data_IF_297441524029
#
_entry.id   IF_297441524029
#
_cell.length_a   1.000
_cell.length_b   1.000
_cell.length_c   1.000
_cell.angle_alpha   90.00
_cell.angle_beta   90.00
_cell.angle_gamma   90.00
#
_symmetry.space_group_name_H-M   'P 1'
#
loop_
_entity.id
_entity.type
_entity.pdbx_description
1 polymer ?
#
# COMPACT_ATOMS: atom_id res chain seq x y z
N UNK A 1 2.33 -17.91 3.70
CA UNK A 1 1.48 -17.59 4.53
C UNK A 1 1.79 -15.94 4.34
N UNK A 2 0.37 -14.69 3.95
CA UNK A 2 0.61 -13.48 3.85
C UNK A 2 0.85 -12.57 5.04
N UNK A 3 1.67 -11.73 4.82
CA UNK A 3 2.40 -10.56 5.40
C UNK A 3 1.11 -9.41 5.10
N UNK A 4 1.13 -8.64 6.49
CA UNK A 4 0.25 -7.28 6.30
C UNK A 4 1.04 -6.00 6.64
N UNK A 5 1.19 -5.20 6.25
CA UNK A 5 1.93 -3.87 6.10
C UNK A 5 0.79 -2.83 6.33
N UNK A 6 0.73 -1.62 7.23
CA UNK A 6 -0.45 -0.37 7.87
C UNK A 6 1.03 0.30 6.93
N UNK A 7 0.55 1.51 6.15
CA UNK A 7 1.13 2.73 5.67
C UNK A 7 0.20 3.56 6.35
N UNK A 8 0.77 4.68 6.71
CA UNK A 8 -0.38 5.72 7.62
C UNK A 8 0.53 7.15 6.64
N UNK A 9 -1.07 8.03 6.18
CA UNK A 9 -0.31 9.06 5.76
C UNK A 9 -1.43 9.83 7.40
N UNK A 10 -0.46 11.25 7.24
CA UNK A 10 -0.60 12.39 8.64
C UNK A 10 -1.13 13.29 7.87
N UNK A 11 -1.55 13.69 8.22
CA UNK A 11 -2.40 15.41 7.69
C UNK A 11 -1.40 16.60 7.93
N UNK A 12 -0.44 16.41 8.62
CA UNK A 12 1.32 16.84 8.58
C UNK A 12 1.83 16.97 7.76
N UNK A 13 1.93 15.86 7.23
CA UNK A 13 2.36 15.45 5.81
C UNK A 13 1.92 14.34 5.19
N UNK A 14 0.90 14.87 4.08
CA UNK A 14 -0.51 14.09 3.22
C UNK A 14 0.40 13.33 1.68
N UNK A 15 1.56 13.80 1.33
CA UNK A 15 1.44 13.59 0.47
C UNK A 15 2.91 12.21 0.59
N UNK A 16 3.39 12.10 1.79
CA UNK A 16 4.10 10.80 2.17
C UNK A 16 3.43 9.77 3.42
N UNK A 17 3.77 9.09 2.28
CA UNK A 17 3.20 7.03 3.41
C UNK A 17 3.86 7.30 4.32
N UNK A 18 3.99 7.06 5.03
CA UNK A 18 4.62 6.33 6.57
C UNK A 18 4.33 4.61 6.81
N UNK A 19 5.21 3.80 6.47
CA UNK A 19 5.45 2.50 7.03
C UNK A 19 5.25 2.66 8.07
N UNK A 20 4.23 1.56 8.86
CA UNK A 20 4.34 2.34 10.45
C UNK A 20 4.48 0.50 11.13
N UNK A 21 3.66 0.07 10.84
CA UNK A 21 3.89 -1.71 11.16
C UNK A 21 3.70 -2.13 9.85
N UNK A 22 4.76 -3.62 10.19
CA UNK A 22 5.23 -4.23 8.69
C UNK A 22 5.50 -5.84 9.19
N UNK A 23 5.64 -6.71 7.99
CA UNK A 23 5.44 -8.35 8.39
C UNK A 23 4.56 -9.01 9.58
N UNK A 24 3.43 -8.14 9.73
CA UNK A 24 2.06 -8.71 10.93
C UNK A 24 1.74 -9.47 10.18
N UNK A 25 1.16 -10.57 11.09
CA UNK A 25 0.20 -11.73 10.90
C UNK A 25 -1.21 -11.12 10.88
N UNK A 26 -2.29 -11.61 10.26
CA UNK A 26 -3.55 -11.49 10.74
C UNK A 26 -4.25 -11.21 11.74
N UNK A 27 -3.58 -11.52 12.65
CA UNK A 27 -4.48 -11.39 14.37
C UNK A 27 -3.85 -10.64 15.04
N UNK A 28 -2.40 -10.44 14.47
CA UNK A 28 -1.44 -9.45 15.19
C UNK A 28 -1.89 -7.40 14.42
N UNK A 29 -2.35 -7.74 12.71
CA UNK A 29 -2.55 -6.49 12.45
C UNK A 29 -3.88 -6.25 12.99
N UNK A 30 -5.02 -6.85 13.50
CA UNK A 30 -6.37 -7.20 14.46
C UNK A 30 -6.23 -6.42 15.65
N UNK A 31 -4.97 -6.79 16.55
CA UNK A 31 -4.79 -6.65 17.90
C UNK A 31 -4.23 -5.27 18.01
N UNK A 32 -2.92 -5.22 17.11
CA UNK A 32 -1.94 -4.24 16.99
C UNK A 32 -2.48 -2.58 16.17
N UNK A 33 -3.38 -2.50 15.34
CA UNK A 33 -3.80 -1.74 14.77
C UNK A 33 -5.38 -1.53 14.64
N UNK A 34 -5.88 -2.56 13.87
CA UNK A 34 -7.75 -2.40 13.78
C UNK A 34 -8.15 -2.18 15.08
N UNK A 35 -7.63 -3.08 16.28
CA UNK A 35 -8.43 -2.04 17.83
C UNK A 35 -8.17 -1.36 17.71
N UNK A 36 -6.89 -0.43 18.24
CA UNK A 36 -7.03 0.82 18.66
C UNK A 36 -7.61 1.83 17.67
N UNK A 37 -7.04 1.39 16.36
CA UNK A 37 -7.99 2.54 14.99
C UNK A 37 -9.54 2.29 15.22
N UNK A 38 -10.22 1.41 15.59
CA UNK A 38 -11.50 1.29 15.44
C UNK A 38 -12.26 2.32 16.70
N UNK A 39 -11.00 2.39 17.89
CA UNK A 39 -11.10 2.78 19.11
C UNK A 39 -10.92 4.34 19.30
N UNK A 40 -10.40 4.97 18.14
CA UNK A 40 -9.95 6.37 17.88
C UNK A 40 -8.84 6.28 19.18
N UNK A 41 -8.36 5.83 19.66
CA UNK A 41 -7.40 5.76 20.60
C UNK A 41 -5.92 6.13 20.61
N UNK A 42 -5.18 7.29 20.90
CA UNK A 42 -3.42 7.45 20.16
C UNK A 42 -3.11 6.02 20.51
N UNK A 43 -2.24 5.79 19.22
CA UNK A 43 -1.54 4.55 19.59
C UNK A 43 0.55 4.81 19.50
N UNK A 44 0.62 3.94 19.87
CA UNK A 44 2.29 4.13 19.88
C UNK A 44 2.67 2.91 18.93
N UNK A 45 4.04 3.52 18.47
CA UNK A 45 4.77 2.96 16.80
C UNK A 45 6.05 3.30 17.11
N UNK A 46 7.28 2.10 17.56
CA UNK A 46 8.19 2.72 18.01
C UNK A 46 8.57 3.49 18.83
N UNK A 47 8.89 4.88 18.80
CA UNK A 47 9.37 5.72 20.28
C UNK A 47 7.97 6.81 19.43
N UNK A 48 7.06 7.01 18.45
CA UNK A 48 6.17 7.94 18.21
C UNK A 48 5.26 7.58 18.69
N UNK A 49 3.79 8.62 19.06
CA UNK A 49 2.66 8.31 19.50
C UNK A 49 2.21 9.06 18.33
N UNK A 50 1.09 8.28 17.88
CA UNK A 50 0.17 8.54 16.73
C UNK A 50 -1.12 8.37 16.72
N UNK A 51 -1.62 10.06 16.84
CA UNK A 51 -2.67 10.26 17.49
C UNK A 51 -3.93 9.89 16.00
N UNK A 52 -5.49 8.98 16.28
CA UNK A 52 -6.02 8.46 15.43
C UNK A 52 -6.37 9.87 15.03
N UNK A 53 -6.87 10.85 15.34
CA UNK A 53 -6.84 12.23 14.73
C UNK A 53 -6.32 12.96 14.04
N UNK A 54 -4.97 12.97 13.48
CA UNK A 54 -3.64 13.33 12.45
C UNK A 54 -4.00 12.23 11.43
N UNK A 55 -4.62 10.86 11.63
CA UNK A 55 -4.73 10.08 10.22
C UNK A 55 -5.31 10.87 9.05
N UNK A 56 -4.73 11.24 7.90
CA UNK A 56 -5.59 11.43 6.46
C UNK A 56 -5.80 10.50 6.23
N UNK A 57 -5.42 9.05 6.03
CA UNK A 57 -5.46 8.21 5.07
C UNK A 57 -4.68 6.86 5.69
N UNK A 58 -5.47 5.91 5.59
CA UNK A 58 -4.59 4.57 5.62
C UNK A 58 -4.25 3.49 4.31
N UNK A 59 -3.74 2.57 4.45
CA UNK A 59 -3.10 1.84 3.38
C UNK A 59 -2.96 0.35 4.32
N UNK A 60 -3.46 -0.62 3.69
CA UNK A 60 -2.08 -1.94 4.15
C UNK A 60 -2.83 -2.75 3.33
N UNK A 61 -1.47 -2.81 2.98
CA UNK A 61 -0.38 -4.32 1.84
C UNK A 61 -0.47 -5.53 2.65
N UNK A 62 -1.26 -6.18 1.66
CA UNK A 62 -0.65 -7.66 2.31
C UNK A 62 0.58 -8.40 1.28
N UNK A 63 1.17 -9.25 1.22
CA UNK A 63 2.24 -9.88 0.76
C UNK A 63 2.53 -11.27 1.01
N UNK A 64 3.23 -12.15 0.10
CA UNK A 64 3.42 -13.03 0.57
C UNK A 64 4.86 -13.44 1.21
N UNK A 65 5.80 -13.05 1.13
CA UNK A 65 7.01 -12.68 1.96
C UNK A 65 7.25 -11.31 2.56
N UNK A 66 7.94 -11.53 3.39
CA UNK A 66 8.19 -10.45 4.41
C UNK A 66 9.01 -9.16 3.41
N UNK A 67 8.66 -7.90 4.22
CA UNK A 67 8.72 -6.77 3.72
C UNK A 67 10.34 -6.72 3.59
N UNK A 68 11.43 -6.95 4.09
CA UNK A 68 12.53 -7.21 3.61
C UNK A 68 13.07 -7.70 1.86
N UNK A 69 12.58 -9.34 2.09
CA UNK A 69 12.32 -9.90 0.50
C UNK A 69 11.81 -9.37 -0.59
N UNK A 70 10.49 -8.52 -0.21
CA UNK A 70 9.65 -7.97 -1.42
C UNK A 70 10.64 -6.66 -1.89
N UNK A 71 10.78 -5.63 -0.93
CA UNK A 71 11.44 -4.74 -1.05
C UNK A 71 13.14 -4.87 -1.91
N UNK A 72 14.15 -6.11 -1.67
CA UNK A 72 15.09 -6.38 -2.29
C UNK A 72 14.12 -6.64 -3.34
N UNK A 73 13.48 -7.46 -4.46
CA UNK A 73 12.67 -7.73 -5.82
C UNK A 73 12.40 -6.85 -5.88
N UNK A 74 12.05 -5.75 -5.09
CA UNK A 74 11.48 -4.17 -5.91
C UNK A 74 13.01 -3.77 -6.72
N UNK A 75 13.99 -3.60 -5.49
CA UNK A 75 15.22 -3.28 -6.05
C UNK A 75 16.00 -3.86 -6.97
N UNK A 76 15.83 -5.36 -6.64
CA UNK A 76 16.76 -6.25 -8.30
C UNK A 76 16.11 -5.63 -9.65
N UNK A 77 14.71 -5.34 -9.31
CA UNK A 77 13.73 -5.47 -10.63
C UNK A 77 14.50 -4.06 -10.91
N UNK A 78 14.39 -2.57 -10.13
CA UNK A 78 14.48 -1.14 -10.45
C UNK A 78 16.11 -1.30 -11.19
N UNK A 79 16.98 -1.90 -10.41
CA UNK A 79 18.54 -1.94 -10.97
C UNK A 79 18.07 -2.69 -12.86
N UNK A 80 17.59 -3.67 -12.30
CA UNK A 80 17.22 -4.08 -13.67
C UNK A 80 16.74 -3.61 -14.78
N UNK A 81 15.75 -2.68 -15.00
CA UNK A 81 15.13 -1.66 -15.97
C UNK A 81 16.17 -0.71 -15.70
N UNK A 82 17.03 -0.10 -15.24
CA UNK A 82 17.66 1.10 -15.15
C UNK A 82 18.78 0.57 -15.99
N UNK A 83 19.58 -0.64 -15.92
CA UNK A 83 20.74 -1.31 -16.62
C UNK A 83 20.02 -1.31 -17.92
N UNK A 84 19.08 -2.36 -18.07
CA UNK A 84 18.63 -2.19 -19.39
C UNK A 84 18.15 -1.31 -20.39
N UNK A 85 18.18 -0.14 -19.81
CA UNK A 85 17.62 1.62 -20.40
C UNK A 85 18.83 1.49 -20.77
N UNK A 86 19.97 1.55 -20.02
CA UNK A 86 21.24 2.24 -20.29
C UNK A 86 21.45 1.49 -21.72
N UNK A 87 21.85 -0.01 -21.62
CA UNK A 87 22.53 -0.92 -23.14
C UNK A 87 21.57 -0.39 -23.68
N UNK A 88 20.08 -0.25 -23.79
CA UNK A 88 19.46 0.22 -25.29
C UNK A 88 19.78 1.33 -26.03
N UNK A 89 20.05 1.79 -25.02
CA UNK A 89 20.33 3.71 -25.44
C UNK A 89 21.72 4.14 -25.38
N UNK A 90 23.09 2.73 -25.64
CA UNK A 90 24.33 3.60 -25.13
C UNK A 90 25.06 4.56 -24.76
N UNK A 91 24.44 4.91 -23.80
CA UNK A 91 23.72 6.09 -23.09
C UNK A 91 23.84 5.80 -20.94
N UNK A 92 24.89 6.76 -20.35
CA UNK A 92 24.50 6.52 -19.14
C UNK A 92 23.57 7.75 -18.34
N UNK A 93 22.28 7.21 -18.14
CA UNK A 93 21.42 8.36 -17.26
C UNK A 93 21.29 7.64 -16.24
N UNK A 94 21.39 8.62 -15.41
CA UNK A 94 21.46 8.14 -13.81
C UNK A 94 19.91 9.08 -12.86
N UNK A 95 19.07 7.64 -13.23
CA UNK A 95 18.25 8.30 -12.79
C UNK A 95 17.57 8.18 -10.97
N UNK A 96 18.69 8.71 -10.71
CA UNK A 96 18.52 8.43 -8.96
C UNK A 96 19.00 7.10 -8.08
N UNK A 97 18.93 6.73 -7.43
CA UNK A 97 19.36 5.25 -6.41
C UNK A 97 18.28 4.09 -6.58
N UNK A 98 17.26 4.18 -7.71
CA UNK A 98 16.02 3.70 -8.04
C UNK A 98 15.23 3.71 -6.94
N UNK A 99 14.25 2.19 -6.92
CA UNK A 99 13.09 1.56 -6.01
C UNK A 99 13.45 0.56 -5.23
N UNK A 100 12.52 0.73 -4.07
CA UNK A 100 12.48 -0.41 -2.72
C UNK A 100 14.14 -0.30 -1.98
N UNK A 101 14.13 1.08 -0.99
CA UNK A 101 14.90 1.23 -0.39
C UNK A 101 14.10 2.07 0.68
N UNK A 102 13.25 2.57 0.46
CA UNK A 102 12.20 2.77 1.65
C UNK A 102 10.87 1.83 1.77
N UNK A 103 10.48 1.88 2.89
CA UNK A 103 9.65 0.89 3.20
C UNK A 103 8.48 0.78 2.39
N UNK A 104 7.84 1.86 2.50
CA UNK A 104 6.74 2.48 1.53
C UNK A 104 6.36 1.85 0.62
N UNK A 105 7.61 1.68 -0.21
CA UNK A 105 8.28 1.18 -1.74
C UNK A 105 7.37 -0.64 -1.88
N UNK A 106 6.66 -0.91 -0.67
CA UNK A 106 5.96 -1.76 -0.36
C UNK A 106 4.64 -2.16 -1.32
N UNK A 107 4.12 -0.81 -1.63
CA UNK A 107 2.80 -0.72 -2.53
C UNK A 107 3.15 -0.79 -3.82
N UNK A 108 4.26 -1.53 -4.15
CA UNK A 108 4.56 -1.94 -5.43
C UNK A 108 4.66 -3.63 -5.58
N UNK A 109 4.72 -4.38 -4.40
CA UNK A 109 5.20 -5.84 -4.50
C UNK A 109 3.96 -6.11 -3.84
N UNK A 110 3.06 -5.50 -2.92
CA UNK A 110 1.88 -6.33 -2.93
C UNK A 110 0.25 -5.81 -2.86
N UNK A 111 -0.51 -6.51 -2.73
CA UNK A 111 -2.36 -6.32 -2.88
C UNK A 111 -2.59 -5.17 -1.70
N UNK A 112 -3.36 -4.01 -2.50
CA UNK A 112 -3.66 -3.46 -1.20
C UNK A 112 -5.24 -3.91 -0.73
N UNK A 113 -5.15 -4.36 0.23
CA UNK A 113 -6.29 -4.72 1.73
C UNK A 113 -7.19 -3.56 2.62
N UNK A 114 -7.20 -2.36 1.89
CA UNK A 114 -7.77 -1.46 3.25
C UNK A 114 -8.58 -1.54 2.94
N UNK A 115 -9.43 -1.56 2.20
CA UNK A 115 -11.29 -1.87 1.82
C UNK A 115 -11.68 -3.14 2.74
N UNK A 116 -10.70 -4.07 3.06
CA UNK A 116 -11.62 -4.93 3.55
C UNK A 116 -11.45 -4.92 5.14
N UNK A 117 -10.52 -4.50 5.49
CA UNK A 117 -10.64 -3.98 7.34
C UNK A 117 -10.60 -2.91 7.47
N UNK A 118 -10.85 -1.58 6.55
CA UNK A 118 -11.14 -0.44 6.86
C UNK A 118 -11.93 -0.16 6.25
N UNK A 119 -13.30 0.59 6.24
CA UNK A 119 -14.63 1.17 5.75
C UNK A 119 -14.76 2.77 6.29
N UNK A 120 -14.06 3.04 7.31
CA UNK A 120 -14.82 3.96 8.60
C UNK A 120 -13.72 4.32 9.06
N UNK A 121 -13.39 5.93 9.16
CA UNK A 121 -12.63 6.43 9.66
C UNK A 121 -12.08 6.40 11.05
N UNK A 122 -10.50 6.68 12.08
CA UNK A 122 -10.56 6.67 13.35
C UNK A 122 -11.58 6.94 14.01
N UNK A 123 -12.01 5.56 14.89
CA UNK A 123 -13.02 6.16 15.59
C UNK A 123 -14.41 6.22 15.97
N UNK A 124 -14.64 5.85 14.51
CA UNK A 124 -16.33 5.73 14.47
C UNK A 124 -16.49 4.28 14.09
N UNK A 125 -17.31 3.71 14.81
CA UNK A 125 -17.91 2.17 14.51
C UNK A 125 -19.03 2.84 13.62
N UNK A 126 -19.29 2.13 12.59
CA UNK A 126 -20.81 2.29 11.68
C UNK A 126 -21.63 3.20 11.35
N UNK A 127 -21.16 3.54 10.56
CA UNK A 127 -21.76 4.93 9.76
C UNK A 127 -21.92 4.22 8.03
N UNK A 128 -22.92 3.82 7.88
CA UNK A 128 -23.06 3.26 6.55
C UNK A 128 -23.08 3.81 5.54
N UNK A 129 -23.17 5.09 5.23
CA UNK A 129 -22.82 6.44 4.52
C UNK A 129 -21.51 6.59 3.60
N UNK A 130 -20.31 6.10 4.03
CA UNK A 130 -18.80 6.49 3.32
C UNK A 130 -18.79 5.44 2.60
N UNK A 131 -19.06 4.33 2.17
CA UNK A 131 -18.44 3.35 1.09
C UNK A 131 -18.25 3.65 0.23
N UNK A 132 -18.90 4.90 -0.83
CA UNK A 132 -18.82 5.30 -2.11
C UNK A 132 -18.27 6.34 -2.48
N UNK A 133 -17.16 6.95 -1.27
CA UNK A 133 -15.80 7.78 -2.13
C UNK A 133 -15.00 7.44 -2.06
N UNK A 134 -14.29 6.22 -1.24
CA UNK A 134 -13.55 5.42 -1.59
C UNK A 134 -13.70 4.35 -3.06
N UNK A 135 -14.49 4.11 -3.82
CA UNK A 135 -14.41 3.16 -4.88
C UNK A 135 -13.83 4.20 -5.97
N UNK A 136 -14.06 5.68 -5.77
CA UNK A 136 -13.90 6.56 -6.39
C UNK A 136 -12.25 7.63 -7.02
N UNK A 137 -11.44 6.77 -6.43
CA UNK A 137 -10.10 6.93 -7.02
C UNK A 137 -9.38 6.64 -8.59
N UNK A 138 -9.32 7.80 -8.95
CA UNK A 138 -8.71 7.38 -10.57
C UNK A 138 -8.11 5.85 -10.84
N UNK A 139 -6.87 5.56 -9.58
CA UNK A 139 -6.05 4.81 -9.67
C UNK A 139 -6.52 3.08 -9.35
N UNK A 140 -7.67 3.21 -8.60
CA UNK A 140 -8.28 1.75 -8.30
C UNK A 140 -9.27 1.38 -9.23
N UNK A 141 -10.13 2.57 -9.78
CA UNK A 141 -11.04 2.07 -11.09
C UNK A 141 -9.95 2.14 -12.39
N UNK A 142 -8.75 2.76 -12.76
CA UNK A 142 -8.11 2.02 -13.43
C UNK A 142 -7.18 0.54 -13.65
N UNK A 143 -7.17 0.15 -12.65
CA UNK A 143 -6.40 -1.21 -12.11
C UNK A 143 -8.06 -2.00 -12.69
N UNK A 144 -9.13 -2.00 -11.70
CA UNK A 144 -10.47 -2.59 -11.87
C UNK A 144 -10.73 -2.54 -13.56
N UNK A 145 -11.11 -1.51 -14.22
CA UNK A 145 -11.22 -1.61 -15.47
C UNK A 145 -10.38 -2.25 -15.97
N UNK A 146 -9.08 -2.09 -16.27
CA UNK A 146 -8.18 -2.72 -16.95
C UNK A 146 -8.28 -4.85 -16.49
N UNK A 147 -8.26 -4.77 -16.01
CA UNK A 147 -8.93 -6.12 -15.14
C UNK A 147 -9.92 -7.14 -16.46
N UNK A 148 -11.32 -5.81 -15.74
CA UNK A 148 -12.23 -5.79 -16.34
C UNK A 148 -12.28 -6.21 -18.17
N UNK A 149 -11.61 -5.19 -18.75
CA UNK A 149 -11.18 -4.85 -20.17
C UNK A 149 -10.88 -5.63 -20.96
N UNK A 150 -9.53 -6.50 -20.10
CA UNK A 150 -9.03 -7.79 -20.24
C UNK A 150 -9.72 -8.63 -20.01
N UNK A 151 -10.52 -9.11 -19.07
CA UNK A 151 -11.16 -10.43 -18.87
C UNK A 151 -12.58 -10.39 -20.33
N UNK A 152 -13.31 -9.13 -20.71
CA UNK A 152 -14.11 -8.87 -21.59
C UNK A 152 -13.57 -9.28 -23.38
N UNK A 153 -11.78 -8.90 -23.54
CA UNK A 153 -11.36 -8.89 -24.63
C UNK A 153 -10.99 -10.74 -24.80
N UNK A 154 -10.65 -10.88 -23.77
CA UNK A 154 -10.10 -12.81 -23.80
C UNK A 154 -11.24 -13.34 -23.80
N UNK A 155 -12.62 -13.01 -23.71
CA UNK A 155 -14.23 -13.74 -23.65
C UNK A 155 -14.66 -13.68 -25.05
N UNK A 156 -14.10 -12.44 -25.59
CA UNK A 156 -15.15 -11.87 -27.15
C UNK A 156 -14.14 -12.60 -28.14
N UNK A 157 -12.64 -13.58 -27.46
CA UNK A 157 -11.82 -14.30 -28.61
C UNK A 157 -10.58 -13.05 -28.71
N UNK A 158 -10.63 -12.21 -29.06
CA UNK A 158 -9.45 -11.20 -29.44
C UNK A 158 -8.07 -11.88 -29.01
N UNK A 159 -7.62 -12.29 -29.07
CA UNK A 159 -6.13 -12.73 -29.19
C UNK A 159 -5.37 -11.57 -29.88
#
# INVERSE_FOLDING_TARGET
MAYYHVLLKLHDSPEKAKCVLSDLSEEELRKQFLAPYRSGKNFLFGSEIVEASRINSVSIVETDRNIASELKSIQDKSWKEIRDFNNAYNSIFYFGLGRGYEMEDIVEAGRDVTAIYISVPPGQQNSWSFTWHLLNHPWITSICTSLIVGALLFWLGWN
#
